data_IF_969141088780
#
_entry.id   IF_969141088780
#
_cell.length_a   1.000
_cell.length_b   1.000
_cell.length_c   1.000
_cell.angle_alpha   90.00
_cell.angle_beta   90.00
_cell.angle_gamma   90.00
#
_symmetry.space_group_name_H-M   'P 1'
#
loop_
_entity.id
_entity.type
_entity.pdbx_description
1 polymer ?
#
# COMPACT_ATOMS: atom_id res chain seq x y z
N UNK A 1 7.57 4.40 -7.50
CA UNK A 1 6.22 3.88 -6.67
C UNK A 1 6.54 2.79 -5.58
N UNK A 2 5.68 2.81 -4.55
CA UNK A 2 5.71 2.06 -3.55
C UNK A 2 4.67 1.09 -3.17
N UNK A 3 5.12 -0.49 -3.27
CA UNK A 3 4.08 -1.44 -2.99
C UNK A 3 2.94 -1.60 -2.23
N UNK A 4 2.12 -1.21 -2.10
CA UNK A 4 1.14 -1.30 -0.76
C UNK A 4 0.44 -2.46 -0.70
N UNK A 5 0.39 -3.39 -1.56
CA UNK A 5 -0.42 -4.90 -1.80
C UNK A 5 -1.39 -5.28 -1.50
N UNK A 6 -1.84 -4.48 -0.31
CA UNK A 6 -2.98 -4.77 0.74
C UNK A 6 -3.43 -3.68 1.50
N UNK A 7 -4.76 -3.68 1.65
CA UNK A 7 -5.55 -2.57 2.67
C UNK A 7 -5.12 -2.24 4.24
N UNK A 8 -4.59 -3.77 4.93
CA UNK A 8 -4.36 -3.48 6.39
C UNK A 8 -3.43 -4.36 6.26
N UNK A 9 -2.63 -4.33 7.44
CA UNK A 9 -1.28 -5.38 8.13
C UNK A 9 -1.34 -6.28 7.72
N UNK A 10 -2.79 -7.03 7.90
CA UNK A 10 -3.05 -8.32 8.68
C UNK A 10 -3.25 -9.05 6.80
N UNK A 11 -3.89 -8.42 6.35
CA UNK A 11 -3.24 -9.07 4.23
C UNK A 11 -2.35 -8.73 3.59
N UNK A 12 -1.86 -7.89 4.85
CA UNK A 12 -0.50 -7.09 3.90
C UNK A 12 0.84 -8.49 4.08
N UNK A 13 0.38 -9.03 5.58
CA UNK A 13 1.04 -10.02 6.22
C UNK A 13 0.96 -11.67 5.27
N UNK A 14 -0.37 -12.19 4.68
CA UNK A 14 -0.87 -12.86 4.25
C UNK A 14 0.04 -12.88 2.85
N UNK A 15 -0.29 -11.66 1.93
CA UNK A 15 -0.06 -11.51 0.95
C UNK A 15 1.86 -11.59 0.74
N UNK A 16 2.81 -11.32 1.49
CA UNK A 16 4.29 -10.71 1.59
C UNK A 16 4.71 -11.86 1.98
N UNK A 17 3.98 -12.64 3.17
CA UNK A 17 4.67 -13.23 4.32
C UNK A 17 6.02 -12.82 4.25
N UNK A 18 5.66 -11.20 5.09
CA UNK A 18 6.95 -10.58 5.64
C UNK A 18 7.29 -11.51 7.14
N UNK A 19 8.88 -11.28 7.21
CA UNK A 19 9.20 -12.28 8.44
C UNK A 19 9.38 -11.13 9.40
N UNK A 20 9.27 -9.53 9.22
CA UNK A 20 9.05 -8.83 10.05
C UNK A 20 7.36 -8.69 10.87
N UNK A 21 6.50 -9.83 10.56
CA UNK A 21 5.10 -10.06 10.80
C UNK A 21 4.45 -8.73 10.71
N UNK A 22 3.21 -8.05 11.36
CA UNK A 22 2.10 -7.53 11.26
C UNK A 22 2.84 -5.43 10.99
N UNK A 23 3.85 -5.79 12.00
CA UNK A 23 4.90 -4.37 11.62
C UNK A 23 5.14 -3.52 10.59
N UNK A 24 5.16 -4.49 9.69
CA UNK A 24 5.83 -3.98 8.34
C UNK A 24 5.25 -2.96 7.41
N UNK A 25 3.58 -3.43 8.16
CA UNK A 25 2.56 -2.45 7.42
C UNK A 25 2.97 -1.15 7.79
N UNK A 26 2.94 -0.54 8.79
CA UNK A 26 2.98 0.71 9.27
C UNK A 26 4.04 1.42 8.74
N UNK A 27 5.17 0.58 8.94
CA UNK A 27 6.72 1.18 8.67
C UNK A 27 6.73 1.16 6.88
N UNK A 28 5.79 0.39 6.08
CA UNK A 28 5.67 0.90 5.41
C UNK A 28 4.78 2.23 4.87
N UNK A 29 3.91 2.58 5.34
CA UNK A 29 3.04 3.66 5.56
C UNK A 29 3.65 5.33 6.03
N UNK A 30 4.64 4.86 7.28
CA UNK A 30 5.72 5.60 7.38
C UNK A 30 6.67 6.17 6.79
N UNK A 31 7.43 5.41 6.18
CA UNK A 31 8.04 5.17 4.63
C UNK A 31 7.79 6.20 3.88
N UNK A 32 6.87 5.89 3.33
CA UNK A 32 5.49 6.36 1.96
C UNK A 32 5.66 8.01 2.77
N UNK A 33 4.99 8.31 3.63
CA UNK A 33 4.87 9.82 4.61
C UNK A 33 6.43 10.51 4.46
N UNK A 34 7.20 9.68 4.62
CA UNK A 34 8.66 10.88 4.55
C UNK A 34 8.79 11.25 3.11
N UNK A 35 8.59 9.92 2.70
CA UNK A 35 8.98 10.05 0.87
C UNK A 35 8.52 11.32 0.16
N UNK A 36 7.03 11.06 0.61
CA UNK A 36 6.24 12.11 -0.26
C UNK A 36 6.23 13.51 0.50
N UNK A 37 7.31 14.13 1.43
CA UNK A 37 7.84 15.08 2.28
C UNK A 37 8.89 15.53 1.40
N UNK A 38 9.98 14.56 0.98
CA UNK A 38 11.48 14.74 -0.09
C UNK A 38 11.21 14.86 -1.14
N UNK A 39 10.00 14.03 -2.02
CA UNK A 39 9.91 14.30 -3.32
C UNK A 39 8.41 14.54 -3.86
N UNK A 40 8.44 15.05 -4.80
CA UNK A 40 7.50 15.36 -5.38
C UNK A 40 6.30 14.38 -5.93
N UNK A 41 6.87 12.92 -6.19
CA UNK A 41 6.31 11.93 -7.07
C UNK A 41 6.62 11.13 -6.06
N UNK A 42 5.50 10.70 -5.86
CA UNK A 42 5.03 9.19 -4.38
C UNK A 42 3.64 9.04 -5.27
N UNK A 43 3.42 7.50 -5.42
CA UNK A 43 2.34 6.44 -5.64
C UNK A 43 2.48 5.15 -4.91
N UNK A 44 1.13 5.08 -4.74
CA UNK A 44 1.14 3.72 -4.34
C UNK A 44 0.89 2.93 -5.19
N UNK A 45 1.25 1.68 -5.42
CA UNK A 45 0.41 0.36 -6.05
C UNK A 45 0.49 -0.55 -5.64
N UNK A 46 -1.16 -1.67 -6.33
CA UNK A 46 -1.38 -2.60 -5.89
C UNK A 46 -1.60 -3.73 -6.92
N UNK A 47 -1.37 -4.79 -6.75
CA UNK A 47 -2.01 -5.80 -7.75
C UNK A 47 -3.26 -5.91 -8.12
N UNK A 48 -4.22 -6.77 -8.80
CA UNK A 48 -5.44 -6.64 -9.03
C UNK A 48 -5.74 -7.98 -8.73
N UNK A 49 -4.94 -8.86 -7.77
CA UNK A 49 -5.17 -10.08 -6.81
C UNK A 49 -6.24 -9.86 -5.81
N UNK A 50 -6.27 -8.60 -5.03
CA UNK A 50 -7.06 -8.29 -4.37
C UNK A 50 -8.51 -8.17 -5.06
N UNK A 51 -9.72 -8.29 -3.92
CA UNK A 51 -10.98 -7.91 -4.25
C UNK A 51 -10.91 -6.58 -4.27
N UNK A 52 -13.05 -6.71 -5.08
CA UNK A 52 -12.77 -4.79 -5.28
C UNK A 52 -12.98 -4.45 -3.93
N UNK A 53 -13.43 -4.63 -3.26
CA UNK A 53 -13.33 -4.11 -1.40
C UNK A 53 -12.12 -3.84 -0.89
N UNK A 54 -11.22 -4.49 -1.18
CA UNK A 54 -9.92 -4.47 -0.67
C UNK A 54 -8.79 -3.47 -1.50
N UNK A 55 -9.46 -3.41 -2.60
CA UNK A 55 -9.06 -2.51 -3.41
C UNK A 55 -9.54 -0.87 -3.26
N UNK A 56 -10.87 -0.62 -2.86
CA UNK A 56 -11.30 0.27 -2.44
C UNK A 56 -10.88 0.84 -0.86
N UNK A 57 -10.25 0.25 -0.25
CA UNK A 57 -9.83 0.48 1.20
C UNK A 57 -8.68 0.73 1.00
N UNK A 58 -7.77 0.35 -0.26
CA UNK A 58 -6.28 0.82 -0.02
C UNK A 58 -6.64 2.00 -1.14
N UNK A 59 -7.73 2.33 -1.96
CA UNK A 59 -7.70 3.88 -2.03
C UNK A 59 -8.20 4.90 -0.98
N UNK A 60 -8.85 4.58 0.25
CA UNK A 60 -9.60 5.24 1.14
C UNK A 60 -8.56 5.77 1.88
N UNK A 61 -7.21 4.61 2.09
CA UNK A 61 -5.92 4.42 2.90
C UNK A 61 -5.08 6.11 2.60
N UNK A 62 -5.21 5.81 0.97
CA UNK A 62 -4.07 6.24 -0.24
C UNK A 62 -4.62 7.93 -0.23
N UNK A 63 -6.04 7.89 -0.24
CA UNK A 63 -6.78 9.18 0.14
C UNK A 63 -6.08 9.92 1.35
N UNK A 64 -6.06 9.30 2.71
CA UNK A 64 -6.10 9.98 3.90
C UNK A 64 -4.57 10.51 3.68
N UNK A 65 -3.40 9.52 3.02
CA UNK A 65 -2.44 9.65 3.31
C UNK A 65 -2.03 10.99 1.92
N UNK A 66 -3.00 11.35 1.11
CA UNK A 66 -2.78 12.17 -0.28
C UNK A 66 -1.66 11.64 -0.97
N UNK A 67 -1.53 10.39 -0.97
CA UNK A 67 -0.95 9.51 -2.24
C UNK A 67 -1.33 8.77 -3.38
N UNK A 68 -1.19 8.88 -4.48
CA UNK A 68 -2.29 8.74 -5.49
C UNK A 68 -1.94 6.77 -5.34
N UNK A 69 -3.18 6.28 -5.97
CA UNK A 69 -2.79 5.05 -5.50
C UNK A 69 -2.93 4.32 -7.49
N UNK A 70 -2.35 3.31 -7.93
CA UNK A 70 -2.57 2.91 -9.13
C UNK A 70 -2.54 1.37 -8.70
N UNK A 71 -3.86 1.11 -9.85
CA UNK A 71 -3.91 -0.54 -9.75
C UNK A 71 -3.22 -1.01 -10.78
N UNK A 72 -2.19 -2.33 -10.56
CA UNK A 72 -1.19 -2.80 -11.71
C UNK A 72 -2.17 -4.27 -12.04
N UNK A 73 -2.29 -4.41 -13.14
CA UNK A 73 -3.03 -5.59 -13.28
C UNK A 73 -2.15 -6.97 -13.53
N UNK A 74 -2.12 -8.37 -12.81
CA UNK A 74 -1.27 -9.42 -12.85
C UNK A 74 -1.47 -9.88 -14.00
N UNK A 75 0.08 -10.28 -14.19
CA UNK A 75 0.31 -10.79 -15.99
C UNK A 75 0.06 -12.65 -15.63
#
# INVERSE_FOLDING_TARGET
SISLNAPNAQRFQEITRSIYGLQSFPALLDFAKSCKESVSQVQFSVVDILSEEEIDECQRLADELGIPLRVRKKI
#
